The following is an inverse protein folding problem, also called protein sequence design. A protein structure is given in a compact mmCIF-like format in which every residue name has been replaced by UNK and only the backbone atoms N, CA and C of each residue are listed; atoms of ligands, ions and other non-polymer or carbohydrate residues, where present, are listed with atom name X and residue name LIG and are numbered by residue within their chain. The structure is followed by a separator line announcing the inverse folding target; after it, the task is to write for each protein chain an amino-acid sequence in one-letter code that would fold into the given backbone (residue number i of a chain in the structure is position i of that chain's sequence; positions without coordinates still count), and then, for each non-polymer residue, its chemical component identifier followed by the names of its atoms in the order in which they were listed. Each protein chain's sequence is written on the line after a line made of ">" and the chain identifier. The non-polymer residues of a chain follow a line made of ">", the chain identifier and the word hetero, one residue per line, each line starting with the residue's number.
data_IF_848096105974
#
_entry.id   IF_848096105974
#
_cell.length_a   1.000
_cell.length_b   1.000
_cell.length_c   1.000
_cell.angle_alpha   90.00
_cell.angle_beta   90.00
_cell.angle_gamma   90.00
#
_symmetry.space_group_name_H-M   'P 1'
#
loop_
_entity.id
_entity.type
_entity.pdbx_description
1 polymer ?
#
# COMPACT_ATOMS: atom_id res chain seq x y z
N UNK A 1 24.07 17.64 -10.84
CA UNK A 1 23.45 15.99 -11.06
C UNK A 1 24.18 15.22 -9.79
N UNK A 2 25.88 14.88 -10.08
CA UNK A 2 26.77 14.19 -9.10
C UNK A 2 26.60 13.98 -7.78
N UNK A 3 25.72 15.14 -7.64
CA UNK A 3 25.67 15.25 -6.06
C UNK A 3 24.42 14.41 -5.69
N UNK A 4 23.63 14.37 -6.12
CA UNK A 4 21.87 14.03 -6.01
C UNK A 4 22.04 12.10 -5.96
N UNK A 5 22.85 11.64 -6.84
CA UNK A 5 22.61 10.65 -7.09
C UNK A 5 23.86 9.94 -6.19
N UNK A 6 24.64 10.67 -5.54
CA UNK A 6 25.54 9.68 -4.24
C UNK A 6 24.69 9.77 -3.06
N UNK A 7 23.64 10.51 -2.91
CA UNK A 7 23.20 10.12 -1.48
C UNK A 7 21.81 9.24 -2.09
N UNK A 8 21.61 9.05 -3.37
CA UNK A 8 20.48 8.30 -3.34
C UNK A 8 21.22 6.71 -3.68
N UNK A 9 22.44 6.77 -4.13
CA UNK A 9 23.23 5.32 -4.17
C UNK A 9 23.64 5.00 -2.36
N UNK A 10 23.90 5.87 -1.69
CA UNK A 10 24.18 5.61 0.10
C UNK A 10 22.76 5.06 0.52
N UNK A 11 21.58 5.53 -0.04
CA UNK A 11 20.31 5.43 0.91
C UNK A 11 19.78 3.91 0.10
N UNK A 12 20.66 3.26 -1.05
CA UNK A 12 20.16 2.17 -1.84
C UNK A 12 21.46 1.42 -0.80
N UNK A 13 22.50 0.88 -0.57
CA UNK A 13 23.23 0.69 -0.06
C UNK A 13 23.04 0.23 1.60
N UNK A 14 22.27 1.48 1.95
CA UNK A 14 21.36 1.37 3.41
C UNK A 14 20.56 0.39 3.43
N UNK A 15 19.71 0.43 2.13
CA UNK A 15 18.75 -0.36 2.11
C UNK A 15 19.12 -2.00 2.14
N UNK A 16 20.54 -2.28 1.64
CA UNK A 16 20.86 -3.64 1.57
C UNK A 16 21.49 -4.48 2.69
N UNK A 17 21.62 -3.01 3.34
CA UNK A 17 21.93 -3.86 5.63
C UNK A 17 21.08 -4.72 6.00
N UNK A 18 19.62 -3.57 5.70
CA UNK A 18 18.40 -4.42 5.84
C UNK A 18 17.85 -5.39 5.55
N UNK A 19 18.07 -6.07 4.06
CA UNK A 19 17.81 -7.07 3.94
C UNK A 19 18.21 -8.69 4.76
N UNK A 20 19.01 -8.10 5.62
CA UNK A 20 18.73 -8.81 6.77
C UNK A 20 17.45 -9.50 7.56
N UNK A 21 16.44 -8.63 7.13
CA UNK A 21 15.19 -8.87 7.73
C UNK A 21 14.41 -9.87 7.02
N UNK A 22 15.13 -10.82 6.15
CA UNK A 22 13.97 -12.06 5.69
C UNK A 22 13.73 -13.32 6.64
N UNK A 23 14.11 -13.37 7.92
CA UNK A 23 13.38 -14.15 8.92
C UNK A 23 12.86 -13.53 10.33
N UNK A 24 11.56 -13.30 9.67
CA UNK A 24 10.41 -12.79 10.75
C UNK A 24 10.20 -14.19 11.98
N UNK A 25 11.32 -14.07 13.02
CA UNK A 25 10.69 -15.20 13.77
C UNK A 25 9.93 -15.17 14.60
N UNK A 26 8.40 -15.67 15.26
CA UNK A 26 7.38 -15.07 16.17
C UNK A 26 7.16 -16.32 17.08
N UNK A 27 7.32 -16.47 18.41
CA UNK A 27 6.78 -17.39 19.73
C UNK A 27 6.38 -18.71 19.20
N UNK A 28 5.86 -19.66 18.94
CA UNK A 28 5.37 -20.49 18.57
C UNK A 28 5.55 -22.07 19.48
N UNK A 29 4.57 -22.70 18.89
CA UNK A 29 4.84 -24.43 19.13
C UNK A 29 4.72 -25.46 18.05
N UNK A 30 5.37 -26.47 17.61
CA UNK A 30 5.02 -27.62 17.03
C UNK A 30 4.64 -28.85 17.83
N UNK A 31 3.32 -29.53 16.99
CA UNK A 31 3.18 -31.04 17.54
C UNK A 31 3.80 -31.74 16.61
N UNK A 32 4.65 -32.77 16.90
CA UNK A 32 5.18 -33.98 16.45
C UNK A 32 4.19 -35.12 16.47
N UNK A 33 3.66 -35.58 17.82
CA UNK A 33 2.65 -36.52 18.21
C UNK A 33 1.88 -36.10 18.77
N UNK A 34 0.79 -37.32 19.55
CA UNK A 34 -0.49 -36.15 20.03
C UNK A 34 0.08 -35.79 21.37
N UNK A 35 1.27 -36.26 22.06
CA UNK A 35 1.32 -36.69 23.43
C UNK A 35 2.84 -35.40 23.29
N UNK A 36 3.60 -35.26 22.50
CA UNK A 36 4.70 -34.58 22.02
C UNK A 36 4.83 -33.07 21.78
N UNK A 37 4.61 -31.85 22.30
CA UNK A 37 4.41 -30.56 21.65
C UNK A 37 5.87 -29.48 22.07
N UNK A 38 6.56 -29.08 21.36
CA UNK A 38 7.82 -28.36 21.25
C UNK A 38 7.66 -26.73 21.13
N UNK A 39 8.24 -26.09 22.20
CA UNK A 39 8.24 -24.22 21.98
C UNK A 39 9.08 -24.00 21.68
N UNK A 40 8.95 -22.96 20.75
CA UNK A 40 10.08 -22.20 19.99
C UNK A 40 9.76 -21.03 19.38
N UNK A 41 10.54 -20.94 18.24
CA UNK A 41 10.08 -19.36 17.41
C UNK A 41 9.75 -20.34 16.05
N UNK A 42 9.01 -19.65 15.49
CA UNK A 42 8.93 -20.01 13.93
C UNK A 42 8.67 -18.39 12.59
N UNK A 43 9.26 -19.02 11.59
CA UNK A 43 9.50 -18.24 10.38
C UNK A 43 7.84 -17.85 10.00
N UNK A 44 7.97 -16.32 9.83
CA UNK A 44 6.28 -16.14 9.70
C UNK A 44 6.70 -15.41 8.29
N UNK A 45 7.87 -16.03 7.12
CA UNK A 45 8.25 -15.92 6.05
C UNK A 45 7.05 -16.10 5.07
N UNK A 46 6.34 -15.39 4.60
CA UNK A 46 5.04 -15.96 3.62
C UNK A 46 4.34 -17.12 3.13
N UNK A 47 2.98 -16.52 2.77
CA UNK A 47 2.03 -17.58 3.16
C UNK A 47 2.06 -19.17 2.28
N UNK A 48 2.40 -19.12 1.48
CA UNK A 48 2.40 -20.26 0.19
C UNK A 48 3.43 -21.19 1.16
N UNK A 49 4.86 -21.02 1.66
CA UNK A 49 6.19 -21.62 1.93
C UNK A 49 5.39 -22.38 3.02
N UNK A 50 4.33 -21.58 4.22
CA UNK A 50 3.94 -21.95 5.26
C UNK A 50 3.02 -23.10 4.87
N UNK A 51 2.81 -23.63 3.68
CA UNK A 51 2.15 -24.98 3.29
C UNK A 51 2.55 -26.00 3.30
N UNK A 52 3.97 -25.63 2.95
CA UNK A 52 5.06 -26.88 2.54
C UNK A 52 5.99 -27.01 3.39
N UNK A 53 6.11 -26.22 4.42
CA UNK A 53 7.28 -26.29 5.20
C UNK A 53 7.29 -25.36 6.68
N UNK A 54 7.28 -25.33 7.83
CA UNK A 54 7.39 -25.12 8.77
C UNK A 54 9.06 -24.93 9.22
N UNK A 55 9.57 -23.88 9.04
CA UNK A 55 10.87 -23.15 9.97
C UNK A 55 10.42 -23.05 11.08
N UNK A 56 11.10 -23.86 11.98
CA UNK A 56 11.10 -23.89 13.25
C UNK A 56 12.66 -23.78 14.15
N UNK A 57 12.65 -22.63 15.01
CA UNK A 57 13.55 -22.52 16.23
C UNK A 57 13.47 -22.36 17.52
N UNK A 58 14.81 -23.10 17.95
CA UNK A 58 15.01 -23.72 18.95
C UNK A 58 16.41 -23.90 19.51
N UNK A 59 16.70 -23.07 20.18
CA UNK A 59 17.77 -22.48 21.33
C UNK A 59 18.93 -22.17 19.83
N UNK A 60 18.87 -21.01 19.21
CA UNK A 60 19.51 -20.56 18.17
C UNK A 60 19.32 -21.75 16.69
N UNK A 61 18.98 -23.15 16.71
CA UNK A 61 19.36 -24.01 15.77
C UNK A 61 18.00 -23.35 14.99
N UNK A 62 17.91 -23.59 13.38
CA UNK A 62 16.69 -23.65 12.61
C UNK A 62 16.55 -25.10 12.06
N UNK A 63 15.52 -25.48 12.33
CA UNK A 63 14.80 -26.99 11.43
C UNK A 63 13.72 -26.91 10.90
N UNK A 64 13.86 -27.33 10.16
CA UNK A 64 13.01 -27.25 8.84
C UNK A 64 12.40 -28.36 9.01
N UNK A 65 10.67 -28.79 9.15
CA UNK A 65 9.65 -29.53 9.11
C UNK A 65 8.58 -29.61 8.06
N UNK A 66 8.30 -31.10 7.47
CA UNK A 66 7.23 -31.10 6.60
C UNK A 66 6.17 -31.68 6.93
N UNK A 67 4.90 -31.43 6.19
CA UNK A 67 3.91 -32.16 6.72
C UNK A 67 3.78 -33.38 7.09
N UNK A 68 4.51 -34.41 6.96
CA UNK A 68 5.00 -35.93 7.15
C UNK A 68 5.19 -36.02 8.67
N UNK A 69 6.25 -34.87 8.77
CA UNK A 69 6.73 -34.77 10.18
C UNK A 69 6.13 -34.39 11.76
N UNK A 70 4.80 -33.20 11.21
CA UNK A 70 4.46 -32.78 12.24
C UNK A 70 3.43 -32.77 11.91
N UNK A 71 2.53 -33.19 12.87
CA UNK A 71 0.62 -33.06 13.12
C UNK A 71 0.14 -31.30 12.73
N UNK A 72 0.76 -30.23 13.45
CA UNK A 72 0.15 -29.45 13.50
C UNK A 72 1.77 -28.63 14.13
N UNK A 73 2.08 -27.12 13.82
CA UNK A 73 2.39 -25.82 14.18
C UNK A 73 1.84 -24.68 14.41
N UNK A 74 1.65 -23.92 15.14
CA UNK A 74 1.09 -22.77 15.74
C UNK A 74 1.90 -21.20 15.56
N UNK A 75 1.89 -20.10 15.63
CA UNK A 75 2.78 -18.30 16.13
C UNK A 75 1.24 -18.54 16.93
N UNK A 76 1.68 -18.01 18.29
CA UNK A 76 0.56 -17.38 19.49
C UNK A 76 0.41 -16.70 18.85
N UNK A 77 -0.97 -16.22 19.26
CA UNK A 77 -2.01 -15.18 18.90
C UNK A 77 -2.30 -14.66 17.04
N UNK A 78 -1.60 -15.92 16.61
CA UNK A 78 -1.92 -15.86 14.86
C UNK A 78 -2.32 -16.76 13.81
N UNK A 79 -1.74 -17.20 13.44
CA UNK A 79 -2.13 -18.48 12.80
C UNK A 79 -1.36 -19.91 13.08
N UNK A 80 -2.45 -20.99 12.83
CA UNK A 80 -2.38 -22.42 13.50
C UNK A 80 -2.25 -23.23 12.10
N UNK A 81 -1.23 -24.04 11.52
CA UNK A 81 -1.58 -25.23 10.60
C UNK A 81 -1.54 -26.62 11.56
N UNK A 82 -1.97 -27.53 10.38
CA UNK A 82 -2.32 -28.61 10.58
C UNK A 82 -2.23 -29.66 9.23
N UNK A 83 -1.49 -30.75 9.18
CA UNK A 83 -1.14 -31.77 8.33
C UNK A 83 -2.54 -32.74 8.26
N UNK A 84 -2.62 -33.53 6.79
CA UNK A 84 -3.60 -34.27 6.96
C UNK A 84 -4.79 -34.42 6.42
N UNK A 85 -4.91 -33.02 6.19
CA UNK A 85 -6.24 -32.85 5.28
C UNK A 85 -6.25 -31.97 3.77
N UNK A 86 -5.40 -32.15 3.51
CA UNK A 86 -4.38 -32.25 2.04
C UNK A 86 -3.16 -32.73 2.39
N UNK A 87 -3.31 -33.45 1.19
CA UNK A 87 -2.01 -34.83 0.91
C UNK A 87 -0.68 -33.73 0.91
N UNK A 88 0.76 -34.56 1.22
CA UNK A 88 1.66 -33.56 1.28
C UNK A 88 1.88 -31.62 1.79
N UNK A 89 0.84 -31.37 2.40
CA UNK A 89 0.75 -30.04 2.50
C UNK A 89 -0.25 -29.72 3.98
N UNK A 90 0.51 -28.40 4.74
CA UNK A 90 -0.24 -28.15 5.79
C UNK A 90 -1.38 -27.32 5.42
N UNK A 91 -2.55 -26.95 6.43
CA UNK A 91 -3.34 -26.31 5.80
C UNK A 91 -3.52 -25.19 7.01
N UNK A 92 -3.98 -23.82 6.75
CA UNK A 92 -4.40 -23.07 7.87
C UNK A 92 -5.41 -23.42 8.31
N UNK A 93 -5.69 -23.80 9.75
CA UNK A 93 -7.08 -23.43 10.73
C UNK A 93 -7.77 -22.37 10.72
N UNK A 94 -8.82 -21.70 10.48
CA UNK A 94 -9.60 -20.94 10.78
C UNK A 94 -10.97 -21.33 11.72
N UNK A 95 -11.40 -22.35 11.85
CA UNK A 95 -12.44 -22.42 12.80
C UNK A 95 -11.43 -23.93 13.21
N UNK A 96 -12.40 -24.31 14.56
CA UNK A 96 -11.93 -25.54 14.79
C UNK A 96 -12.97 -26.13 15.96
N UNK A 97 -13.73 -26.50 16.01
CA UNK A 97 -14.90 -26.94 16.42
C UNK A 97 -15.57 -28.61 15.83
N UNK A 98 -16.49 -28.76 15.95
CA UNK A 98 -18.01 -29.73 15.51
C UNK A 98 -18.07 -29.81 14.01
N UNK A 99 -17.76 -28.43 13.18
CA UNK A 99 -17.18 -28.32 11.83
C UNK A 99 -16.15 -27.57 12.02
N UNK A 100 -15.18 -27.91 11.16
CA UNK A 100 -13.39 -27.26 11.51
C UNK A 100 -13.37 -26.76 9.70
N UNK A 101 -12.85 -25.71 9.86
CA UNK A 101 -12.76 -24.86 8.47
C UNK A 101 -11.23 -24.62 8.61
N UNK A 102 -10.45 -25.00 7.59
CA UNK A 102 -9.41 -25.12 7.14
C UNK A 102 -9.38 -24.02 5.39
N UNK A 103 -7.98 -23.17 5.39
CA UNK A 103 -7.80 -22.53 4.37
C UNK A 103 -6.68 -23.39 4.14
N UNK A 104 -6.58 -23.74 2.18
CA UNK A 104 -4.92 -24.10 1.34
C UNK A 104 -5.16 -23.07 0.38
N UNK A 105 -4.25 -22.10 0.13
CA UNK A 105 -4.33 -21.48 -0.64
C UNK A 105 -5.28 -19.91 -0.84
N UNK A 106 -6.02 -20.46 -2.29
CA UNK A 106 -7.63 -19.90 -2.45
C UNK A 106 -8.40 -20.78 -2.30
N UNK A 107 -8.06 -22.27 -2.10
CA UNK A 107 -9.08 -23.21 -1.54
C UNK A 107 -9.54 -23.20 -0.30
N UNK A 108 -11.25 -23.30 -0.02
CA UNK A 108 -11.32 -23.54 1.45
C UNK A 108 -11.68 -25.17 1.63
N UNK A 109 -11.62 -26.00 3.10
CA UNK A 109 -12.15 -27.11 3.44
C UNK A 109 -12.60 -26.93 4.17
N UNK A 110 -13.93 -27.69 4.49
CA UNK A 110 -14.65 -28.42 6.24
C UNK A 110 -14.44 -29.79 6.35
N UNK A 111 -14.36 -29.92 7.52
CA UNK A 111 -14.20 -30.94 7.96
C UNK A 111 -14.81 -31.39 9.44
N UNK A 112 -15.70 -32.25 9.03
CA UNK A 112 -16.76 -32.89 10.04
C UNK A 112 -16.78 -33.53 11.49
N UNK A 113 -17.00 -33.72 12.39
CA UNK A 113 -16.97 -34.38 13.49
C UNK A 113 -16.64 -35.78 12.96
N UNK A 114 -17.54 -36.42 12.18
CA UNK A 114 -17.31 -37.93 11.25
C UNK A 114 -16.20 -37.96 10.54
N UNK A 115 -15.20 -37.21 10.59
CA UNK A 115 -13.74 -36.68 10.20
C UNK A 115 -13.96 -36.76 8.01
N UNK A 116 -14.87 -36.98 8.02
CA UNK A 116 -15.04 -36.07 6.30
C UNK A 116 -14.87 -34.92 5.70
N UNK A 117 -14.18 -34.88 4.66
CA UNK A 117 -13.47 -33.55 4.42
C UNK A 117 -14.19 -32.94 3.39
N UNK A 118 -14.21 -32.09 3.22
CA UNK A 118 -15.09 -31.72 1.67
C UNK A 118 -14.72 -30.41 1.25
N UNK A 119 -14.18 -30.13 0.18
CA UNK A 119 -13.67 -29.13 -0.50
C UNK A 119 -14.45 -27.75 -1.06
N UNK A 120 -14.33 -26.85 -0.36
CA UNK A 120 -14.95 -25.54 -1.31
C UNK A 120 -14.16 -24.87 -2.40
N UNK A 121 -14.48 -24.58 -3.29
CA UNK A 121 -13.94 -24.11 -4.63
C UNK A 121 -14.88 -23.60 -5.28
N UNK A 122 -15.02 -22.16 -6.01
CA UNK A 122 -15.62 -22.24 -7.10
C UNK A 122 -15.40 -22.86 -8.69
N UNK A 123 -16.57 -23.83 -8.85
CA UNK A 123 -16.22 -24.65 -9.89
C UNK A 123 -15.77 -24.17 -11.65
N UNK A 124 -14.91 -24.01 -11.94
CA UNK A 124 -14.73 -23.76 -13.38
C UNK A 124 -14.88 -25.26 -14.04
N UNK A 125 -16.29 -25.59 -14.94
CA UNK A 125 -16.12 -26.55 -15.94
C UNK A 125 -15.50 -26.19 -16.65
N UNK A 126 -15.03 -26.76 -17.80
CA UNK A 126 -14.36 -26.35 -19.08
C UNK A 126 -15.65 -27.45 -19.84
N UNK A 127 -16.43 -26.98 -19.98
CA UNK A 127 -16.71 -27.67 -21.55
C UNK A 127 -15.75 -28.02 -23.24
N UNK A 128 -15.49 -28.81 -23.37
CA UNK A 128 -14.54 -29.57 -24.45
C UNK A 128 -15.23 -29.01 -26.05
N UNK A 129 -16.74 -28.73 -25.49
CA UNK A 129 -17.40 -29.05 -27.16
C UNK A 129 -18.32 -27.63 -27.52
N UNK A 130 -17.96 -26.44 -26.39
CA UNK A 130 -19.19 -25.44 -26.77
C UNK A 130 -17.94 -24.34 -26.28
N UNK A 131 -17.46 -23.30 -26.78
CA UNK A 131 -17.08 -22.17 -26.83
C UNK A 131 -18.00 -21.17 -25.75
N UNK A 132 -18.77 -21.33 -24.45
CA UNK A 132 -19.26 -20.99 -23.86
C UNK A 132 -19.80 -21.36 -22.75
N UNK A 133 -18.54 -21.06 -21.60
CA UNK A 133 -18.40 -21.62 -20.48
C UNK A 133 -19.46 -21.15 -19.30
N UNK A 134 -20.60 -22.52 -19.14
CA UNK A 134 -21.22 -22.20 -17.97
C UNK A 134 -20.45 -22.13 -16.66
N UNK A 135 -20.05 -20.88 -15.99
CA UNK A 135 -19.76 -21.33 -14.82
C UNK A 135 -20.95 -22.20 -13.69
N UNK A 136 -20.33 -23.06 -13.26
CA UNK A 136 -20.80 -24.56 -12.60
C UNK A 136 -21.08 -23.39 -10.97
N UNK A 137 -21.33 -22.10 -10.84
CA UNK A 137 -21.53 -21.87 -9.73
C UNK A 137 -21.50 -22.24 -8.68
N UNK A 138 -22.17 -23.09 -8.04
CA UNK A 138 -22.92 -23.37 -6.56
C UNK A 138 -22.33 -24.36 -5.98
N UNK A 139 -21.15 -25.57 -6.78
CA UNK A 139 -21.03 -26.60 -5.66
C UNK A 139 -20.92 -26.94 -4.20
N UNK A 140 -20.22 -25.79 -3.81
CA UNK A 140 -19.65 -25.27 -3.05
C UNK A 140 -20.76 -24.79 -1.42
N UNK A 141 -22.02 -24.04 -2.40
CA UNK A 141 -23.13 -23.63 -1.56
C UNK A 141 -23.89 -25.18 -1.36
N UNK A 142 -24.04 -25.87 -2.09
CA UNK A 142 -25.24 -27.41 -1.55
C UNK A 142 -24.36 -28.46 -1.09
N UNK A 143 -23.29 -28.22 -1.03
CA UNK A 143 -22.26 -29.11 0.18
C UNK A 143 -22.77 -28.12 1.49
N UNK A 144 -22.44 -26.76 1.30
CA UNK A 144 -22.59 -26.15 3.09
C UNK A 144 -23.94 -26.22 2.93
N UNK A 145 -24.93 -26.12 2.20
CA UNK A 145 -26.73 -26.42 2.66
C UNK A 145 -26.51 -28.08 3.33
N UNK A 146 -26.35 -28.90 2.88
CA UNK A 146 -26.10 -30.12 3.03
C UNK A 146 -25.80 -30.11 4.24
N UNK A 147 -24.46 -29.70 5.17
CA UNK A 147 -23.91 -29.87 6.39
C UNK A 147 -24.59 -29.40 7.39
N UNK A 148 -25.13 -28.25 6.89
CA UNK A 148 -25.38 -27.27 7.96
C UNK A 148 -27.07 -27.22 7.41
N UNK A 149 -27.90 -28.70 7.28
CA UNK A 149 -29.00 -28.63 7.44
C UNK A 149 -29.93 -29.10 8.52
N UNK A 150 -28.99 -29.76 9.66
CA UNK A 150 -29.16 -30.09 10.48
C UNK A 150 -29.34 -28.96 11.68
N UNK A 151 -29.30 -27.69 11.82
CA UNK A 151 -29.30 -26.49 12.05
C UNK A 151 -29.95 -25.63 11.41
N UNK A 152 -31.28 -25.30 11.84
CA UNK A 152 -32.48 -24.68 11.46
C UNK A 152 -32.49 -22.90 11.57
N UNK A 153 -30.96 -22.67 12.15
CA UNK A 153 -30.52 -20.81 12.31
C UNK A 153 -31.13 -20.11 11.20
N UNK A 154 -31.87 -18.66 11.47
CA UNK A 154 -32.74 -18.20 10.33
C UNK A 154 -31.27 -17.08 9.61
N UNK A 155 -30.04 -17.15 10.50
CA UNK A 155 -28.88 -16.24 9.74
C UNK A 155 -28.11 -17.45 8.99
N UNK A 156 -28.28 -19.12 8.75
CA UNK A 156 -27.58 -19.87 8.27
C UNK A 156 -27.81 -19.73 6.31
N UNK A 157 -27.54 -18.61 5.82
CA UNK A 157 -28.11 -18.77 4.23
C UNK A 157 -26.67 -18.44 3.53
N UNK A 158 -26.19 -19.98 3.00
CA UNK A 158 -25.31 -20.33 2.13
C UNK A 158 -25.35 -19.74 0.77
N UNK A 159 -26.32 -19.26 0.48
CA UNK A 159 -26.90 -19.23 -1.07
C UNK A 159 -26.77 -17.19 -1.06
N UNK A 160 -26.47 -16.70 -0.15
CA UNK A 160 -26.44 -15.27 0.15
C UNK A 160 -24.67 -15.07 0.17
N UNK A 161 -23.96 -15.74 0.55
CA UNK A 161 -22.32 -15.79 0.68
C UNK A 161 -21.60 -15.72 -0.08
N UNK A 162 -19.98 -15.41 -0.39
CA UNK A 162 -19.00 -15.21 -1.40
C UNK A 162 -17.81 -16.47 -0.62
N UNK A 163 -17.49 -16.60 -1.26
CA UNK A 163 -16.68 -18.05 -0.74
C UNK A 163 -15.33 -16.62 -0.57
N UNK A 164 -15.35 -16.23 0.64
CA UNK A 164 -14.10 -15.39 1.26
C UNK A 164 -14.22 -16.64 2.73
N UNK A 165 -12.68 -16.17 3.28
CA UNK A 165 -12.12 -16.56 4.60
C UNK A 165 -13.75 -15.70 5.56
N UNK A 166 -13.84 -14.54 5.73
CA UNK A 166 -14.88 -13.83 6.62
C UNK A 166 -16.32 -14.30 6.50
N UNK A 167 -17.03 -14.89 5.58
CA UNK A 167 -18.04 -14.91 5.22
C UNK A 167 -18.40 -16.15 5.86
N UNK A 168 -17.26 -17.38 5.45
CA UNK A 168 -17.07 -18.44 5.65
C UNK A 168 -16.66 -18.86 7.50
N UNK A 169 -15.74 -18.03 7.96
CA UNK A 169 -15.62 -18.24 9.62
C UNK A 169 -16.76 -17.39 10.21
N UNK A 170 -17.55 -16.64 9.96
CA UNK A 170 -19.09 -16.53 10.54
C UNK A 170 -20.07 -17.66 10.00
N UNK A 171 -20.61 -17.73 9.17
CA UNK A 171 -21.23 -19.00 9.10
C UNK A 171 -20.57 -20.36 9.72
N UNK A 172 -19.82 -20.93 9.56
CA UNK A 172 -18.98 -21.65 10.24
C UNK A 172 -19.26 -21.34 12.16
N UNK A 173 -18.51 -20.58 12.41
CA UNK A 173 -18.84 -20.44 13.92
C UNK A 173 -20.00 -20.42 14.12
N UNK A 174 -21.19 -19.69 13.82
CA UNK A 174 -22.82 -19.56 13.74
C UNK A 174 -23.16 -21.15 14.14
N UNK A 175 -22.87 -22.30 12.99
CA UNK A 175 -23.11 -23.75 12.87
C UNK A 175 -22.99 -24.14 14.41
N UNK A 176 -21.18 -23.82 15.27
CA UNK A 176 -20.62 -24.08 16.23
C UNK A 176 -21.58 -24.12 17.49
N UNK A 177 -21.91 -22.45 17.24
CA UNK A 177 -22.68 -22.14 18.27
C UNK A 177 -23.95 -23.28 18.38
N UNK A 178 -24.49 -23.10 16.95
CA UNK A 178 -25.96 -23.86 16.81
C UNK A 178 -25.58 -25.36 17.87
N UNK A 179 -24.36 -25.91 17.43
CA UNK A 179 -24.64 -27.33 17.73
C UNK A 179 -24.28 -27.19 19.19
N UNK A 180 -24.21 -26.05 20.13
CA UNK A 180 -23.83 -25.95 21.52
C UNK A 180 -22.42 -26.53 22.08
N UNK A 181 -21.64 -26.82 20.91
CA UNK A 181 -20.19 -27.64 21.23
C UNK A 181 -19.13 -26.24 21.41
N UNK A 182 -18.03 -26.67 21.99
CA UNK A 182 -16.86 -25.62 22.24
C UNK A 182 -16.09 -25.56 20.87
N UNK A 183 -15.98 -24.27 20.11
CA UNK A 183 -14.97 -24.33 19.27
C UNK A 183 -14.21 -23.03 19.71
N UNK A 184 -13.26 -23.35 18.44
CA UNK A 184 -12.27 -21.59 18.65
C UNK A 184 -11.69 -21.32 17.14
N UNK A 185 -11.92 -20.01 17.47
CA UNK A 185 -11.72 -19.10 16.25
C UNK A 185 -10.46 -18.57 15.59
N UNK A 186 -9.17 -18.78 15.26
CA UNK A 186 -7.73 -18.51 14.53
C UNK A 186 -7.45 -17.12 14.37
N UNK A 187 -6.87 -16.42 15.07
CA UNK A 187 -6.76 -14.94 15.14
C UNK A 187 -8.00 -14.19 15.61
N UNK A 188 -8.87 -14.65 16.95
CA UNK A 188 -10.01 -13.99 16.91
C UNK A 188 -9.55 -12.46 17.82
N UNK A 189 -8.11 -12.40 18.12
CA UNK A 189 -7.81 -11.14 18.88
C UNK A 189 -7.62 -10.10 17.36
N UNK A 190 -7.36 -10.61 16.53
CA UNK A 190 -7.59 -9.50 15.22
C UNK A 190 -8.13 -8.96 14.69
N UNK A 191 -8.95 -7.64 14.69
CA UNK A 191 -9.28 -7.22 13.92
C UNK A 191 -9.25 -7.30 11.81
N UNK A 192 -10.77 -7.71 11.44
CA UNK A 192 -10.64 -7.38 10.09
C UNK A 192 -10.01 -6.60 9.15
N UNK A 193 -10.48 -5.36 9.82
CA UNK A 193 -9.80 -4.13 9.53
C UNK A 193 -9.32 -2.85 10.10
N UNK A 194 -8.19 -2.22 10.58
CA UNK A 194 -7.54 -1.45 11.37
C UNK A 194 -7.80 -0.21 10.61
N UNK A 195 -8.27 1.29 10.95
CA UNK A 195 -8.38 2.01 10.24
C UNK A 195 -7.71 2.69 11.41
N UNK A 196 -6.60 3.79 10.98
CA UNK A 196 -5.77 4.61 11.39
C UNK A 196 -5.70 6.14 10.69
N UNK A 197 -6.13 6.84 11.73
CA UNK A 197 -6.38 8.53 11.47
C UNK A 197 -5.31 9.23 11.72
N UNK A 198 -4.75 10.13 11.30
CA UNK A 198 -3.45 11.07 11.42
C UNK A 198 -3.58 12.23 10.74
N UNK A 199 -2.96 13.35 11.04
CA UNK A 199 -2.42 14.50 10.30
C UNK A 199 -1.03 14.02 9.72
N UNK A 200 -0.44 14.84 8.11
CA UNK A 200 0.52 14.83 7.93
C UNK A 200 1.16 16.24 7.94
N UNK A 201 2.18 16.87 8.26
CA UNK A 201 2.69 18.25 7.42
C UNK A 201 3.98 18.35 7.31
N UNK A 202 4.52 19.00 6.57
CA UNK A 202 5.85 19.39 5.95
C UNK A 202 6.55 19.82 4.60
N UNK A 203 7.06 20.12 4.36
CA UNK A 203 7.70 20.70 2.94
C UNK A 203 7.66 19.88 1.91
N UNK A 204 7.05 20.53 0.45
CA UNK A 204 7.51 20.31 -1.10
C UNK A 204 8.63 21.01 -1.56
N UNK A 205 9.18 20.38 -2.23
CA UNK A 205 10.07 20.94 -3.23
C UNK A 205 9.51 20.68 -4.49
N UNK A 206 9.38 21.35 -5.24
CA UNK A 206 9.50 21.46 -6.85
C UNK A 206 10.05 21.62 -7.50
N UNK A 207 10.19 21.08 -8.91
CA UNK A 207 10.96 21.44 -9.77
C UNK A 207 10.38 21.37 -11.27
N UNK A 208 10.46 23.13 -11.70
CA UNK A 208 9.77 23.33 -12.93
C UNK A 208 10.82 23.50 -14.25
N UNK A 209 10.40 22.15 -15.43
CA UNK A 209 11.31 22.68 -16.26
C UNK A 209 10.21 23.18 -17.62
N UNK A 210 10.94 23.91 -18.15
CA UNK A 210 10.49 24.29 -19.35
C UNK A 210 11.12 23.43 -20.73
N UNK A 211 10.44 22.19 -21.56
CA UNK A 211 10.98 21.96 -22.48
C UNK A 211 9.87 22.64 -23.47
N UNK A 212 10.28 23.95 -24.67
CA UNK A 212 9.97 24.81 -25.50
C UNK A 212 10.06 23.82 -26.49
N UNK A 213 9.27 23.84 -27.69
CA UNK A 213 9.59 23.04 -28.64
C UNK A 213 9.75 23.93 -30.14
N UNK A 214 9.97 25.24 -29.88
CA UNK A 214 9.92 26.87 -30.81
C UNK A 214 10.43 27.55 -30.16
N UNK A 215 11.59 27.90 -31.00
CA UNK A 215 12.60 28.46 -30.34
C UNK A 215 12.22 30.20 -30.12
N UNK A 216 11.55 30.21 -30.93
CA UNK A 216 10.61 31.81 -31.62
C UNK A 216 9.54 32.07 -30.17
N UNK A 217 9.36 31.03 -29.40
CA UNK A 217 7.73 31.44 -29.07
C UNK A 217 8.20 32.12 -27.59
N UNK A 218 9.03 31.44 -26.73
CA UNK A 218 9.22 31.90 -24.79
C UNK A 218 10.82 31.72 -24.30
N UNK A 219 11.06 32.86 -24.57
CA UNK A 219 12.89 32.88 -23.86
C UNK A 219 12.56 33.53 -22.56
N UNK A 220 11.37 33.32 -21.84
CA UNK A 220 11.37 34.08 -20.24
C UNK A 220 11.41 33.31 -19.37
N UNK A 221 11.56 31.83 -19.46
CA UNK A 221 11.80 31.00 -18.66
C UNK A 221 13.35 30.46 -18.18
N UNK A 222 13.72 30.64 -16.99
CA UNK A 222 15.41 29.56 -17.06
C UNK A 222 14.92 27.86 -16.96
N UNK A 223 16.14 27.68 -17.51
CA UNK A 223 15.43 26.62 -17.74
C UNK A 223 15.45 25.45 -16.45
N UNK A 224 15.42 25.98 -15.00
CA UNK A 224 14.94 25.44 -13.84
C UNK A 224 14.80 26.23 -12.77
N UNK A 225 13.50 26.11 -12.65
CA UNK A 225 13.05 26.71 -11.35
C UNK A 225 12.90 25.69 -9.99
N UNK A 226 13.42 25.61 -8.87
CA UNK A 226 13.39 24.92 -7.80
C UNK A 226 12.66 25.97 -6.47
N UNK A 227 11.55 25.45 -6.08
CA UNK A 227 10.70 25.77 -5.22
C UNK A 227 10.74 25.51 -3.71
N UNK A 228 10.33 25.74 -2.53
CA UNK A 228 9.70 24.85 -1.34
C UNK A 228 8.32 25.54 -0.70
N UNK A 229 7.52 24.64 -0.79
CA UNK A 229 6.41 25.03 -0.15
C UNK A 229 5.53 24.50 1.02
N UNK A 230 5.20 24.99 2.33
CA UNK A 230 4.69 24.05 3.34
C UNK A 230 3.55 23.37 2.97
N UNK A 231 3.31 22.20 3.05
CA UNK A 231 1.79 21.63 3.27
C UNK A 231 1.57 21.13 4.33
N UNK A 232 0.25 20.78 4.66
CA UNK A 232 -0.33 20.05 6.16
C UNK A 232 -1.69 19.43 5.19
N UNK A 233 -1.79 18.18 5.97
CA UNK A 233 -3.01 17.32 5.07
C UNK A 233 -3.84 16.27 6.47
N UNK A 234 -4.33 16.07 5.96
CA UNK A 234 -5.45 14.32 7.32
C UNK A 234 -4.91 13.15 6.07
N UNK A 235 -4.90 12.26 6.93
CA UNK A 235 -4.61 10.39 6.40
C UNK A 235 -5.50 9.85 6.82
N UNK A 236 -5.65 8.95 6.31
CA UNK A 236 -6.44 7.70 6.62
C UNK A 236 -5.44 6.15 6.28
N UNK A 237 -5.10 5.31 6.83
CA UNK A 237 -4.47 4.48 6.74
C UNK A 237 -5.42 2.69 6.70
N UNK A 238 -5.95 2.26 5.95
CA UNK A 238 -6.45 1.10 6.45
C UNK A 238 -5.17 -0.23 6.26
N UNK A 239 -5.40 -1.19 7.14
CA UNK A 239 -5.09 -2.37 7.12
C UNK A 239 -5.66 -3.25 7.80
N UNK A 240 -5.61 -4.46 7.03
CA UNK A 240 -6.65 -5.71 7.04
C UNK A 240 -5.61 -6.83 7.76
N UNK A 241 -5.03 -6.84 9.18
CA UNK A 241 -4.14 -7.66 10.29
C UNK A 241 -4.59 -9.17 10.32
N UNK A 242 -5.67 -9.88 9.37
CA UNK A 242 -5.79 -11.17 9.79
C UNK A 242 -5.91 -11.52 8.06
N UNK A 243 -5.35 -10.99 7.08
CA UNK A 243 -4.95 -11.25 5.79
C UNK A 243 -2.82 -10.57 5.47
N UNK A 244 -3.03 -9.38 5.75
CA UNK A 244 -1.43 -8.78 6.29
C UNK A 244 -1.01 -8.13 6.65
N UNK A 245 -0.51 -8.16 7.78
CA UNK A 245 0.15 -7.28 8.72
C UNK A 245 1.03 -6.39 7.83
N UNK A 246 1.87 -6.45 6.53
CA UNK A 246 2.31 -6.07 6.04
C UNK A 246 2.04 -4.81 4.87
N UNK A 247 0.94 -5.20 4.38
CA UNK A 247 0.29 -4.47 3.37
C UNK A 247 -0.84 -3.82 3.81
N UNK A 248 -1.13 -2.10 3.29
CA UNK A 248 -2.17 -1.45 3.83
C UNK A 248 -2.42 -0.48 2.38
N UNK A 249 -3.19 -0.05 2.99
CA UNK A 249 -3.93 0.80 1.82
C UNK A 249 -3.82 2.39 2.63
N UNK A 250 -3.61 3.48 1.97
CA UNK A 250 -3.53 4.75 2.69
C UNK A 250 -3.86 5.99 1.41
N UNK A 251 -4.73 6.82 1.93
CA UNK A 251 -4.87 8.00 1.30
C UNK A 251 -5.23 9.30 2.18
N UNK A 252 -4.63 10.28 1.68
CA UNK A 252 -4.32 11.65 2.40
C UNK A 252 -5.40 12.62 1.42
N UNK A 253 -5.41 13.89 2.17
CA UNK A 253 -6.14 14.88 1.94
C UNK A 253 -4.99 16.15 2.41
N UNK A 254 -4.12 17.18 1.29
CA UNK A 254 -3.36 17.81 1.55
C UNK A 254 -4.15 19.17 0.60
N UNK A 255 -3.14 20.42 1.90
CA UNK A 255 -3.70 21.74 1.20
C UNK A 255 -1.85 22.09 1.39
N UNK A 256 -1.09 23.20 0.28
CA UNK A 256 -0.58 23.92 -0.03
C UNK A 256 -0.59 25.17 -0.62
N UNK A 257 0.08 26.25 -0.03
CA UNK A 257 -0.22 27.43 -1.04
C UNK A 257 1.11 27.85 -1.66
N UNK A 258 1.45 28.42 -2.62
CA UNK A 258 2.75 28.28 -3.41
C UNK A 258 2.59 29.72 -3.98
N UNK A 259 3.53 29.77 -4.02
CA UNK A 259 4.50 31.49 -4.34
C UNK A 259 6.01 31.35 -5.16
N UNK A 260 5.70 31.28 -6.40
CA UNK A 260 6.91 31.31 -7.71
C UNK A 260 7.05 33.10 -7.98
N UNK A 261 8.51 33.31 -7.63
CA UNK A 261 9.02 34.10 -8.37
C UNK A 261 10.10 33.62 -8.99
N UNK A 262 10.39 34.19 -10.14
CA UNK A 262 12.00 34.05 -11.33
C UNK A 262 11.98 35.16 -11.54
N UNK A 263 13.70 35.54 -11.74
CA UNK A 263 13.56 36.93 -12.96
C UNK A 263 15.16 35.97 -13.62
N UNK A 264 14.58 36.41 -15.27
CA UNK A 264 15.88 35.69 -15.91
C UNK A 264 16.45 36.82 -17.21
N UNK A 265 17.54 36.79 -17.42
CA UNK A 265 18.15 37.84 -17.80
C UNK A 265 18.48 37.57 -19.49
N UNK A 266 18.25 37.94 -21.05
CA UNK A 266 18.75 37.73 -21.97
C UNK A 266 19.22 39.41 -22.51
N UNK A 267 20.15 38.69 -23.56
CA UNK A 267 20.85 40.00 -24.32
C UNK A 267 20.71 39.49 -25.58
N UNK A 268 20.05 39.99 -26.45
CA UNK A 268 19.99 40.28 -28.23
C UNK A 268 21.04 41.00 -28.70
N UNK A 269 22.23 39.56 -29.33
CA UNK A 269 23.42 40.85 -30.16
C UNK A 269 22.86 41.23 -31.44
N UNK A 270 21.83 40.83 -31.97
CA UNK A 270 20.99 41.70 -33.16
C UNK A 270 20.58 43.43 -32.64
N UNK A 271 20.36 43.08 -31.50
CA UNK A 271 20.23 44.37 -31.14
C UNK A 271 20.60 44.89 -29.68
N UNK A 272 21.50 45.63 -29.26
CA UNK A 272 22.09 45.39 -28.13
C UNK A 272 21.38 45.91 -26.57
N UNK A 273 20.61 44.89 -26.19
CA UNK A 273 19.23 45.10 -25.56
C UNK A 273 19.48 44.47 -24.57
N UNK A 274 19.43 44.35 -23.65
CA UNK A 274 19.27 43.47 -22.33
C UNK A 274 17.68 43.83 -21.93
N UNK A 275 17.04 42.45 -21.69
CA UNK A 275 15.42 42.01 -21.36
C UNK A 275 15.75 41.66 -19.96
N UNK A 276 14.90 42.08 -19.15
CA UNK A 276 14.99 41.20 -17.79
C UNK A 276 13.32 40.87 -17.68
N UNK A 277 13.28 39.68 -17.55
CA UNK A 277 12.22 38.94 -17.23
C UNK A 277 11.86 38.77 -15.75
N UNK A 278 10.67 39.17 -15.22
CA UNK A 278 10.18 38.57 -13.87
C UNK A 278 8.68 38.11 -13.75
N UNK A 279 8.84 36.77 -13.78
CA UNK A 279 7.79 35.88 -13.33
C UNK A 279 7.23 36.12 -12.06
N UNK A 280 6.12 36.06 -11.63
CA UNK A 280 5.29 36.10 -10.62
C UNK A 280 4.60 35.05 -10.86
N UNK A 281 4.22 33.60 -10.07
CA UNK A 281 2.74 32.47 -10.34
C UNK A 281 2.40 32.62 -8.75
N UNK A 282 1.13 32.25 -8.36
CA UNK A 282 0.59 31.77 -6.74
C UNK A 282 -0.71 31.15 -7.31
N UNK A 283 -1.21 30.33 -6.32
CA UNK A 283 -1.77 29.14 -6.67
C UNK A 283 -1.85 28.72 -5.26
N UNK A 284 -3.38 28.15 -5.14
CA UNK A 284 -3.64 27.37 -4.48
C UNK A 284 -3.54 25.99 -4.76
N UNK A 285 -3.20 24.87 -3.52
CA UNK A 285 -3.33 23.38 -4.41
C UNK A 285 -3.86 22.35 -3.37
N UNK A 286 -4.88 21.34 -4.15
CA UNK A 286 -5.26 20.57 -2.97
C UNK A 286 -4.73 18.92 -3.50
N UNK A 287 -4.65 17.99 -3.28
CA UNK A 287 -3.45 16.70 -3.23
C UNK A 287 -4.39 15.98 -2.62
N UNK A 288 -4.54 15.15 -3.49
CA UNK A 288 -5.11 13.65 -2.79
C UNK A 288 -4.35 12.61 -3.37
N UNK A 289 -3.32 12.11 -2.39
CA UNK A 289 -2.47 11.32 -2.48
C UNK A 289 -3.11 9.73 -2.47
N UNK A 290 -3.28 8.87 -3.09
CA UNK A 290 -3.74 7.44 -3.09
C UNK A 290 -2.82 6.19 -3.09
N UNK A 291 -2.35 5.22 -1.99
CA UNK A 291 -1.17 4.56 -2.06
C UNK A 291 -1.54 3.29 -1.40
N UNK A 292 -0.69 2.37 -2.17
CA UNK A 292 -0.15 0.92 -1.50
C UNK A 292 1.00 1.06 -0.77
N UNK A 293 1.01 0.96 0.58
CA UNK A 293 2.38 1.09 1.56
C UNK A 293 2.39 -0.93 1.89
N UNK A 294 3.76 -0.61 2.15
CA UNK A 294 4.36 -1.96 2.74
C UNK A 294 5.25 -1.64 3.85
N UNK A 295 5.27 -2.32 4.98
CA UNK A 295 5.68 -2.01 6.29
C UNK A 295 6.62 -3.45 6.46
N UNK A 296 7.50 -2.80 6.44
CA UNK A 296 9.05 -3.67 6.67
C UNK A 296 8.95 -3.37 8.68
N UNK A 297 8.64 -4.61 9.17
CA UNK A 297 8.98 -4.46 10.80
C UNK A 297 10.48 -4.49 11.12
N UNK A 298 10.95 -3.90 12.02
CA UNK A 298 12.06 -3.77 12.65
C UNK A 298 11.67 -3.44 14.39
N UNK A 299 12.51 -4.07 15.19
CA UNK A 299 11.99 -4.28 16.79
C UNK A 299 11.90 -3.00 16.79
N UNK A 300 12.57 -1.76 16.53
CA UNK A 300 12.10 -0.47 17.39
C UNK A 300 11.54 0.88 16.30
N UNK A 301 11.67 0.28 15.07
CA UNK A 301 11.46 1.64 13.99
C UNK A 301 10.73 0.64 13.35
N UNK A 302 9.47 0.72 12.63
CA UNK A 302 8.85 0.16 11.35
C UNK A 302 8.78 1.30 10.47
N UNK A 303 9.46 0.87 8.93
CA UNK A 303 10.35 1.21 7.77
C UNK A 303 9.05 0.66 7.08
N UNK A 304 8.30 1.66 6.05
CA UNK A 304 7.55 1.44 5.18
C UNK A 304 7.88 1.73 3.87
N UNK A 305 7.50 1.11 2.19
CA UNK A 305 7.38 1.81 1.42
C UNK A 305 6.51 1.75 0.83
N UNK A 306 6.25 2.84 -0.09
CA UNK A 306 4.53 3.38 -0.96
C UNK A 306 4.69 3.67 -2.43
N UNK A 307 3.64 3.26 -2.73
CA UNK A 307 3.53 3.36 -4.39
C UNK A 307 2.10 3.33 -4.73
N UNK A 308 1.75 4.92 -5.68
CA UNK A 308 0.79 5.41 -5.26
C UNK A 308 0.52 6.24 -6.65
N UNK A 309 -0.92 6.95 -6.39
CA UNK A 309 -0.76 7.66 -7.46
C UNK A 309 -1.45 9.19 -7.22
N UNK A 310 -1.76 10.15 -7.52
CA UNK A 310 -1.92 11.95 -6.46
C UNK A 310 -2.61 12.35 -7.49
N UNK A 311 -3.84 12.51 -7.62
CA UNK A 311 -5.12 13.66 -8.39
C UNK A 311 -5.06 15.26 -7.31
N UNK A 312 -4.46 16.53 -8.13
CA UNK A 312 -4.14 17.82 -7.93
C UNK A 312 -4.89 18.37 -8.38
N UNK A 313 -5.51 19.46 -7.30
CA UNK A 313 -6.74 20.33 -8.23
C UNK A 313 -5.53 21.97 -7.77
N UNK A 314 -5.74 22.70 -8.59
CA UNK A 314 -5.20 23.71 -8.80
C UNK A 314 -6.59 24.97 -9.13
N UNK A 315 -6.32 26.14 -7.65
CA UNK A 315 -6.76 27.05 -7.79
C UNK A 315 -6.29 28.48 -7.31
N UNK A 316 -7.38 29.49 -7.45
CA UNK A 316 -6.84 30.94 -7.08
C UNK A 316 -5.54 31.40 -8.29
N UNK A 317 -5.32 31.20 -8.84
CA UNK A 317 -4.30 30.93 -10.37
C UNK A 317 -3.74 32.42 -10.33
N UNK A 318 -2.57 32.67 -10.23
CA UNK A 318 -2.77 34.66 -10.47
C UNK A 318 -1.15 34.31 -11.17
N UNK A 319 -1.08 35.17 -12.22
CA UNK A 319 -0.09 35.15 -13.04
C UNK A 319 0.29 36.24 -13.61
N UNK A 320 1.50 36.83 -12.94
CA UNK A 320 1.82 38.00 -13.42
C UNK A 320 3.70 37.68 -14.37
N UNK A 321 3.83 38.22 -15.78
CA UNK A 321 4.76 38.61 -16.27
C UNK A 321 5.19 39.82 -16.44
N UNK A 322 6.76 40.37 -15.80
CA UNK A 322 7.02 41.58 -16.13
C UNK A 322 8.02 41.48 -16.72
N UNK A 323 8.04 42.27 -18.36
CA UNK A 323 9.14 42.23 -19.08
C UNK A 323 9.92 43.81 -19.09
N UNK A 324 11.53 43.42 -18.81
CA UNK A 324 12.00 45.20 -18.81
C UNK A 324 12.74 44.92 -20.06
N UNK A 325 12.69 46.11 -20.86
CA UNK A 325 13.80 46.36 -21.81
C UNK A 325 14.59 47.06 -21.32
N UNK A 326 16.15 47.27 -21.32
CA UNK A 326 16.99 47.88 -20.60
C UNK A 326 18.46 48.14 -21.65
N UNK A 327 17.88 49.88 -22.40
CA UNK A 327 18.66 50.60 -23.24
C UNK A 327 19.25 51.60 -22.54
N UNK A 328 20.33 52.24 -23.03
CA UNK A 328 21.47 53.34 -22.84
C UNK A 328 20.01 54.78 -22.41
N UNK A 329 18.69 54.66 -23.30
CA UNK A 329 17.98 55.17 -22.99
C UNK A 329 16.77 55.47 -21.70
N UNK A 330 17.06 53.87 -21.21
CA UNK A 330 16.01 53.77 -19.93
C UNK A 330 15.24 52.50 -20.14
N UNK A 331 14.42 52.05 -19.19
CA UNK A 331 13.60 51.05 -19.18
C UNK A 331 12.25 51.19 -19.25
N UNK A 332 11.49 49.69 -20.02
CA UNK A 332 9.89 50.40 -20.58
C UNK A 332 9.68 48.42 -19.92
N UNK A 333 8.53 48.59 -19.26
CA UNK A 333 7.68 47.28 -19.38
C UNK A 333 7.00 46.64 -20.28
N UNK A 334 6.96 45.60 -20.73
CA UNK A 334 6.14 44.72 -21.49
C UNK A 334 5.37 44.03 -20.94
N UNK A 335 3.87 44.07 -20.98
CA UNK A 335 3.28 42.68 -20.29
C UNK A 335 2.97 41.94 -21.32
N UNK A 336 3.29 40.64 -20.62
CA UNK A 336 2.71 39.23 -21.52
C UNK A 336 1.95 38.46 -21.22
N UNK A 337 1.32 37.24 -21.91
CA UNK A 337 0.59 36.52 -21.88
C UNK A 337 0.98 35.80 -20.71
N UNK A 338 -1.07 35.57 -20.45
CA UNK A 338 -1.37 33.98 -19.59
C UNK A 338 -0.96 32.86 -19.76
N UNK A 339 0.10 32.46 -18.71
CA UNK A 339 0.57 31.52 -18.55
C UNK A 339 -0.35 30.05 -17.80
N UNK A 340 -1.36 30.05 -18.54
CA UNK A 340 -2.70 29.12 -17.52
C UNK A 340 -2.33 28.18 -17.02
N UNK A 341 -2.34 28.17 -15.88
CA UNK A 341 -2.14 26.77 -14.58
C UNK A 341 -3.20 26.17 -14.96
N UNK A 342 -2.77 24.84 -15.57
CA UNK A 342 -3.75 23.04 -15.38
C UNK A 342 -4.49 22.98 -14.39
N UNK A 343 -5.28 23.50 -14.09
CA UNK A 343 -5.91 23.08 -13.10
C UNK A 343 -6.67 21.56 -12.42
N UNK A 344 -6.62 21.09 -13.38
CA UNK A 344 -6.08 19.04 -12.54
C UNK A 344 -4.67 18.58 -13.23
N UNK A 345 -4.62 17.71 -12.14
CA UNK A 345 -3.00 17.49 -12.63
C UNK A 345 -3.00 15.61 -12.21
N UNK A 346 -2.30 14.55 -12.63
CA UNK A 346 -2.47 13.42 -12.17
C UNK A 346 -0.81 13.31 -12.07
N UNK A 347 -0.44 12.65 -11.00
CA UNK A 347 0.71 11.81 -10.54
C UNK A 347 0.92 10.96 -10.38
N UNK A 348 2.14 10.28 -10.55
CA UNK A 348 2.45 8.83 -10.21
C UNK A 348 3.57 9.04 -9.07
N UNK A 349 3.60 8.72 -7.72
CA UNK A 349 4.52 8.86 -6.98
C UNK A 349 4.95 7.37 -6.20
N UNK A 350 6.13 7.49 -5.76
CA UNK A 350 6.90 6.58 -4.85
C UNK A 350 7.57 7.31 -3.48
N UNK A 351 7.79 6.66 -2.17
CA UNK A 351 8.28 6.62 -1.39
C UNK A 351 8.96 6.55 -0.43
N UNK A 352 9.38 6.57 1.05
CA UNK A 352 9.76 5.68 1.86
C UNK A 352 9.59 6.44 3.49
N UNK A 353 9.37 5.71 4.56
CA UNK A 353 9.20 6.30 5.12
C UNK A 353 9.39 5.53 6.95
N UNK A 354 9.03 5.99 7.90
CA UNK A 354 9.53 5.24 9.33
C UNK A 354 8.78 5.70 10.24
N UNK A 355 8.07 4.79 10.85
CA UNK A 355 7.79 5.47 11.89
C UNK A 355 7.89 4.67 13.36
N UNK A 356 8.15 5.51 14.53
CA UNK A 356 7.87 4.68 16.14
C UNK A 356 6.54 4.86 17.03
N UNK A 357 6.18 3.35 17.10
CA UNK A 357 4.96 3.28 17.79
C UNK A 357 5.25 3.95 19.42
N UNK A 358 4.31 4.91 19.87
CA UNK A 358 3.83 4.87 21.27
C UNK A 358 2.85 4.55 21.92
N UNK A 359 2.88 4.13 23.19
CA UNK A 359 1.25 3.83 23.94
C UNK A 359 -0.01 4.69 22.96
N UNK A 360 0.18 5.75 23.03
CA UNK A 360 -1.22 6.74 22.31
C UNK A 360 -1.01 6.99 21.06
N UNK A 361 0.09 7.08 20.32
CA UNK A 361 0.55 7.79 19.07
C UNK A 361 1.44 6.89 18.33
N UNK A 362 1.15 6.84 16.88
CA UNK A 362 2.26 7.14 16.24
C UNK A 362 3.08 8.24 15.30
N UNK A 363 4.32 8.39 15.60
CA UNK A 363 5.03 8.89 14.83
C UNK A 363 6.04 9.05 14.21
N UNK A 364 6.18 9.52 12.69
CA UNK A 364 6.64 9.07 11.14
C UNK A 364 7.04 10.43 10.92
N UNK A 365 8.16 9.75 10.01
CA UNK A 365 8.46 10.68 8.68
C UNK A 365 8.39 9.88 7.15
N UNK A 366 8.05 10.41 6.51
CA UNK A 366 8.02 10.11 5.36
C UNK A 366 8.96 11.43 4.21
N UNK A 367 9.65 10.56 2.93
CA UNK A 367 10.00 11.29 1.92
C UNK A 367 9.35 10.12 0.77
N UNK A 368 9.23 11.29 -0.16
CA UNK A 368 7.97 10.90 -1.54
C UNK A 368 8.60 11.75 -2.82
N UNK A 369 8.66 11.21 -3.75
CA UNK A 369 9.07 11.69 -5.25
C UNK A 369 7.57 12.02 -5.83
N UNK A 370 7.37 12.95 -6.87
CA UNK A 370 5.61 12.75 -7.38
C UNK A 370 6.73 12.72 -9.20
N UNK A 371 6.18 12.14 -9.97
CA UNK A 371 6.31 12.57 -11.67
C UNK A 371 4.86 12.90 -11.60
N UNK A 372 4.58 14.52 -12.11
CA UNK A 372 3.18 14.83 -12.46
C UNK A 372 3.27 14.84 -13.87
N UNK A 373 2.45 14.76 -14.55
CA UNK A 373 1.55 15.18 -15.69
C UNK A 373 1.81 16.63 -15.69
N UNK A 374 1.98 17.19 -17.07
CA UNK A 374 2.57 18.70 -17.35
C UNK A 374 1.34 19.64 -16.70
N UNK A 375 2.30 20.76 -16.41
CA UNK A 375 1.40 21.89 -15.41
C UNK A 375 0.95 23.08 -16.63
N UNK A 376 1.60 23.31 -17.95
CA UNK A 376 1.02 24.37 -18.78
C UNK A 376 -0.31 23.35 -19.51
N UNK A 377 -1.39 24.72 -19.65
CA UNK A 377 -2.71 24.19 -20.08
C UNK A 377 -2.38 24.61 -21.86
N UNK A 378 -1.24 25.01 -22.19
CA UNK A 378 -1.02 25.97 -23.48
C UNK A 378 -0.69 25.09 -24.32
N UNK A 379 -0.94 25.16 -25.68
CA UNK A 379 0.08 24.11 -26.55
C UNK A 379 1.04 25.31 -26.99
N UNK A 380 2.00 24.03 -27.00
CA UNK A 380 3.56 24.43 -27.78
C UNK A 380 4.34 24.39 -26.47
N UNK A 381 3.78 24.70 -24.74
CA UNK A 381 4.88 24.46 -23.72
C UNK A 381 4.52 23.52 -23.16
N UNK A 382 5.78 22.13 -22.92
CA UNK A 382 5.72 21.34 -21.91
C UNK A 382 6.49 21.75 -20.77
N UNK A 383 5.51 21.86 -19.75
CA UNK A 383 6.48 22.36 -17.92
C UNK A 383 6.60 20.69 -17.61
N UNK A 384 7.56 20.05 -17.33
CA UNK A 384 7.91 18.73 -16.83
C UNK A 384 7.95 19.53 -15.26
N UNK A 385 7.10 18.86 -14.33
CA UNK A 385 7.12 18.94 -12.89
C UNK A 385 7.64 17.76 -12.58
N UNK A 386 8.36 17.94 -11.29
CA UNK A 386 9.03 16.71 -10.31
C UNK A 386 8.55 17.62 -9.30
N UNK A 387 8.27 16.68 -7.63
CA UNK A 387 8.11 17.06 -6.57
C UNK A 387 8.52 15.95 -5.82
N UNK A 388 9.51 16.61 -4.29
CA UNK A 388 9.87 15.84 -3.52
C UNK A 388 9.26 16.36 -2.43
N UNK A 389 8.59 15.54 -1.10
CA UNK A 389 7.79 16.21 -0.13
C UNK A 389 8.52 15.22 1.11
N UNK A 390 9.04 15.85 2.13
CA UNK A 390 9.00 15.63 3.30
C UNK A 390 8.08 16.07 4.10
N UNK A 391 7.53 14.76 5.27
CA UNK A 391 6.05 14.86 5.66
C UNK A 391 6.87 14.73 7.23
N UNK A 392 6.48 15.23 8.07
CA UNK A 392 5.82 14.72 9.67
C UNK A 392 4.27 13.81 9.86
N UNK A 393 4.34 13.04 10.07
CA UNK A 393 3.24 12.09 10.37
C UNK A 393 2.86 11.79 11.70
N UNK A 394 1.57 12.31 12.27
CA UNK A 394 1.18 12.01 13.45
C UNK A 394 -0.09 11.37 13.39
N UNK A 395 -0.34 10.14 14.02
CA UNK A 395 -1.51 9.17 13.81
C UNK A 395 -1.89 8.66 14.92
N UNK A 396 -2.76 8.36 15.52
CA UNK A 396 -3.71 7.39 16.78
C UNK A 396 -2.46 5.78 16.21
N UNK A 397 -2.55 5.54 17.61
CA UNK A 397 -1.72 3.70 17.27
C UNK A 397 -3.13 3.00 17.98
#
# INVERSE_FOLDING_TARGET
>A
MKKITGILSLAFILLGLTLRAQNDFRTGYIVISEKDTIRGEINCSGKLKSYKLCKFKTNGEIRKYTPEELIAYSIIDDKSFVSGIVPNSFVEILVKGNLSLYKHDKDFYVKTNVGKIHKLSEGVKKNDYVEESKIDKVRWKGTLSYILSDCKASTMKPKQYRLSEKCLVELISDYNICKGDNFTVTKEKKQWNKITLGIIGGLQFEKLKSDVFDEDAISFFDSKYTYTTPFIGVMMNVVSPRISDKLSFQTEFQFSQYSFSGVNFEYSEATPIYYKHALKLEYNKVSIPISLRYNLRAKKWTWYGQLGLCVEYNFNAKFSNTTHIINDTGSYPIYNVNLGVNKNQASVWGGLGTYKSFKKMNIGLSCRYYKLSGVSSVSGIELANSRMSVGLIISRN
#
